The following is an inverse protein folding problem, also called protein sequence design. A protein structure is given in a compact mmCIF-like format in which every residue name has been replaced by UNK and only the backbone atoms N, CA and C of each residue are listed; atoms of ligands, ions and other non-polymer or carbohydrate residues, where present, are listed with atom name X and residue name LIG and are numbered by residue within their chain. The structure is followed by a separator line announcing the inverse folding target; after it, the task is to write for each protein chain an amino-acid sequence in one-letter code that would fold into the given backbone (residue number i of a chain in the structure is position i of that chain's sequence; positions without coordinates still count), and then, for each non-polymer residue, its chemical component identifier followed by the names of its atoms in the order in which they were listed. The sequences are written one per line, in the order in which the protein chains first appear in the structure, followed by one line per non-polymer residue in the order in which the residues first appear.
data_IF_759240551850
#
_entry.id   IF_759240551850
#
_cell.length_a   1.000
_cell.length_b   1.000
_cell.length_c   1.000
_cell.angle_alpha   90.00
_cell.angle_beta   90.00
_cell.angle_gamma   90.00
#
_symmetry.space_group_name_H-M   'P 1'
#
loop_
_entity.id
_entity.type
_entity.pdbx_description
1 polymer ?
#
# COMPACT_ATOMS: atom_id res chain seq x y z
N UNK A 1 -36.10 -14.96 -26.15
CA UNK A 1 -34.43 -15.44 -24.96
C UNK A 1 -33.61 -15.40 -25.53
N UNK A 2 -32.13 -14.73 -25.81
CA UNK A 2 -31.33 -15.13 -25.78
C UNK A 2 -30.39 -14.58 -24.74
N UNK A 3 -29.52 -15.84 -24.09
CA UNK A 3 -28.59 -15.88 -23.52
C UNK A 3 -26.93 -15.31 -23.95
N UNK A 4 -26.40 -14.04 -23.29
CA UNK A 4 -25.10 -14.06 -23.82
C UNK A 4 -24.33 -14.58 -22.99
N UNK A 5 -23.30 -15.61 -22.57
CA UNK A 5 -21.80 -15.37 -22.69
C UNK A 5 -20.97 -16.19 -22.95
N UNK A 6 -20.25 -16.40 -23.88
CA UNK A 6 -19.14 -17.26 -24.19
C UNK A 6 -17.40 -16.62 -24.01
N UNK A 7 -17.21 -17.34 -22.78
CA UNK A 7 -16.03 -16.71 -22.89
C UNK A 7 -15.04 -17.84 -23.08
N UNK A 8 -13.33 -17.76 -24.23
CA UNK A 8 -12.92 -18.15 -24.89
C UNK A 8 -11.82 -19.03 -23.23
N UNK A 9 -12.27 -19.99 -23.07
CA UNK A 9 -10.98 -20.79 -23.00
C UNK A 9 -9.85 -20.87 -23.19
N UNK A 10 -8.58 -20.25 -22.50
CA UNK A 10 -7.50 -20.88 -23.65
C UNK A 10 -6.82 -21.88 -22.85
N UNK A 11 -5.83 -22.49 -23.30
CA UNK A 11 -5.62 -24.18 -23.29
C UNK A 11 -3.82 -23.11 -22.36
N UNK A 12 -3.53 -24.41 -21.62
CA UNK A 12 -2.92 -24.07 -20.63
C UNK A 12 -0.95 -24.37 -21.18
N UNK A 13 -0.36 -23.39 -21.12
CA UNK A 13 1.21 -23.47 -21.42
C UNK A 13 2.26 -24.43 -20.89
N UNK A 14 2.69 -24.93 -21.80
CA UNK A 14 4.24 -26.01 -20.87
C UNK A 14 4.70 -25.65 -19.60
N UNK A 15 4.77 -26.53 -18.90
CA UNK A 15 5.79 -26.68 -17.36
C UNK A 15 6.97 -26.15 -17.41
N UNK A 16 7.70 -25.34 -18.65
CA UNK A 16 9.32 -25.25 -18.54
C UNK A 16 9.09 -23.92 -18.22
N UNK A 17 7.93 -23.07 -18.66
CA UNK A 17 7.99 -21.58 -18.24
C UNK A 17 7.59 -21.31 -16.98
N UNK A 18 6.64 -22.30 -16.09
CA UNK A 18 6.30 -21.99 -14.41
C UNK A 18 7.26 -21.83 -13.89
N UNK A 19 8.71 -22.61 -14.15
CA UNK A 19 9.84 -23.05 -13.00
C UNK A 19 10.83 -21.58 -13.19
N UNK A 20 10.85 -20.98 -14.83
CA UNK A 20 11.44 -19.52 -15.14
C UNK A 20 10.91 -18.21 -14.12
N UNK A 21 9.66 -18.52 -14.50
CA UNK A 21 8.31 -17.30 -13.66
C UNK A 21 8.62 -17.32 -11.98
N UNK A 22 8.55 -18.50 -11.54
CA UNK A 22 8.97 -18.91 -10.16
C UNK A 22 10.14 -18.17 -9.79
N UNK A 23 11.13 -18.22 -10.23
CA UNK A 23 12.61 -17.70 -10.07
C UNK A 23 12.82 -16.43 -10.48
N UNK A 24 11.84 -15.89 -11.15
CA UNK A 24 12.15 -14.75 -11.29
C UNK A 24 11.07 -13.61 -10.81
N UNK A 25 10.23 -14.46 -10.10
CA UNK A 25 9.43 -13.53 -9.02
C UNK A 25 9.59 -13.82 -7.60
N UNK A 26 10.85 -14.60 -7.86
CA UNK A 26 11.62 -14.82 -5.94
C UNK A 26 12.64 -13.94 -6.21
N UNK A 27 13.12 -13.11 -7.76
CA UNK A 27 14.26 -12.44 -7.50
C UNK A 27 13.55 -10.71 -7.36
N UNK A 28 11.85 -10.85 -7.82
CA UNK A 28 11.82 -9.57 -7.68
C UNK A 28 11.13 -8.92 -6.37
N UNK A 29 11.11 -10.72 -5.59
CA UNK A 29 10.81 -10.41 -4.11
C UNK A 29 11.87 -9.71 -3.23
N UNK A 30 12.92 -9.83 -3.66
CA UNK A 30 14.04 -9.13 -3.06
C UNK A 30 14.41 -8.01 -3.52
N UNK A 31 14.70 -7.50 -4.49
CA UNK A 31 14.62 -6.31 -4.98
C UNK A 31 13.58 -5.26 -4.76
N UNK A 32 12.04 -5.15 -4.33
CA UNK A 32 10.99 -4.27 -4.14
C UNK A 32 11.46 -4.21 -2.60
N UNK A 33 11.83 -5.19 -1.28
CA UNK A 33 11.77 -5.10 -0.50
C UNK A 33 13.22 -3.99 -0.56
N UNK A 34 14.33 -3.91 -1.49
CA UNK A 34 15.04 -3.32 -0.96
C UNK A 34 15.02 -2.06 -1.30
N UNK A 35 14.41 -1.26 -2.00
CA UNK A 35 13.86 0.18 -2.74
C UNK A 35 13.26 1.07 -1.72
N UNK A 36 12.42 0.10 -0.93
CA UNK A 36 11.78 1.12 -0.01
C UNK A 36 11.94 1.15 1.64
N UNK A 37 12.98 0.14 1.96
CA UNK A 37 13.62 0.25 2.83
C UNK A 37 15.33 0.76 3.51
N UNK A 38 15.84 0.93 1.88
CA UNK A 38 17.48 1.50 2.24
C UNK A 38 17.24 2.52 3.11
N UNK A 39 17.53 2.67 4.75
CA UNK A 39 17.71 2.76 5.33
C UNK A 39 19.47 3.95 5.31
N UNK A 40 19.49 5.05 4.17
CA UNK A 40 20.63 6.08 4.53
C UNK A 40 20.83 6.36 6.02
N UNK A 41 22.02 6.04 6.39
CA UNK A 41 22.65 6.37 7.45
C UNK A 41 23.09 8.18 6.83
N UNK A 42 22.12 8.65 8.07
CA UNK A 42 22.99 10.01 8.20
C UNK A 42 24.13 10.19 8.71
N UNK A 43 24.97 10.32 7.36
CA UNK A 43 26.25 10.25 8.38
C UNK A 43 26.94 11.85 8.89
N UNK A 44 26.48 11.76 9.95
CA UNK A 44 27.13 12.81 11.22
C UNK A 44 28.58 12.91 11.08
N UNK A 45 29.15 13.64 10.28
CA UNK A 45 30.32 14.57 10.46
C UNK A 45 30.17 15.13 11.61
N UNK A 46 30.46 15.01 12.99
CA UNK A 46 30.80 15.21 14.45
C UNK A 46 32.21 15.30 14.46
N UNK A 47 32.97 16.57 14.30
CA UNK A 47 34.50 16.87 14.52
C UNK A 47 34.80 16.79 15.91
N UNK A 48 35.57 16.10 16.08
CA UNK A 48 36.59 15.31 17.73
C UNK A 48 36.57 16.87 18.05
N UNK A 49 36.47 17.03 19.16
CA UNK A 49 37.00 18.09 20.35
C UNK A 49 36.68 17.84 21.52
N UNK A 50 37.41 16.77 22.61
CA UNK A 50 37.76 17.03 23.74
C UNK A 50 36.33 17.16 24.77
N UNK A 51 36.15 16.00 25.60
CA UNK A 51 35.59 16.06 26.99
C UNK A 51 35.90 14.56 27.26
N UNK A 52 36.29 14.00 28.52
CA UNK A 52 36.95 12.69 29.42
C UNK A 52 35.51 12.48 29.77
N UNK A 53 36.25 10.73 30.40
CA UNK A 53 35.15 10.11 30.87
C UNK A 53 34.44 10.12 32.75
N UNK A 54 33.41 9.99 32.77
CA UNK A 54 33.53 9.11 34.33
C UNK A 54 31.75 8.95 33.72
N UNK A 55 32.14 7.15 34.73
CA UNK A 55 30.77 6.70 35.55
C UNK A 55 30.01 6.31 35.02
N UNK A 56 29.80 4.81 35.22
CA UNK A 56 28.76 3.74 34.25
C UNK A 56 27.71 3.92 35.53
N UNK A 57 26.31 3.63 35.38
CA UNK A 57 25.60 2.79 36.24
C UNK A 57 24.17 2.63 35.08
N UNK A 58 24.25 1.09 35.09
CA UNK A 58 22.59 0.57 34.32
C UNK A 58 21.10 0.54 35.08
N UNK A 59 19.85 1.16 35.07
CA UNK A 59 18.69 0.60 35.66
C UNK A 59 17.90 1.48 34.45
N UNK A 60 16.60 0.13 34.43
CA UNK A 60 15.96 0.42 33.96
C UNK A 60 14.97 0.51 34.27
N UNK A 61 12.79 0.67 34.49
CA UNK A 61 12.29 0.88 32.80
C UNK A 61 10.99 2.07 33.37
N UNK A 62 10.44 2.09 31.97
CA UNK A 62 8.95 2.35 31.92
C UNK A 62 8.09 4.05 32.77
N UNK A 63 7.78 4.48 31.52
CA UNK A 63 6.12 5.29 31.58
C UNK A 63 6.97 7.28 31.27
N UNK A 64 5.64 7.62 30.36
CA UNK A 64 5.13 8.60 30.37
C UNK A 64 5.73 10.24 30.50
N UNK A 65 5.58 11.07 29.57
CA UNK A 65 5.20 12.31 29.29
C UNK A 65 4.88 13.61 28.20
N UNK A 66 3.84 13.65 28.48
CA UNK A 66 3.44 15.15 26.94
C UNK A 66 4.41 16.00 27.14
N UNK A 67 4.95 16.17 26.22
CA UNK A 67 5.42 18.05 26.02
C UNK A 67 5.46 18.28 24.61
N UNK A 68 5.40 19.20 24.09
CA UNK A 68 5.31 20.27 23.28
C UNK A 68 6.51 20.48 22.32
N UNK A 69 5.27 20.65 21.00
CA UNK A 69 6.01 21.70 20.13
C UNK A 69 6.68 22.50 20.19
N UNK A 70 7.96 23.04 19.44
CA UNK A 70 8.59 23.96 19.53
C UNK A 70 8.66 24.51 18.49
N UNK A 71 8.02 25.19 17.66
CA UNK A 71 8.22 26.41 16.81
C UNK A 71 9.55 27.05 16.54
N UNK A 72 10.82 26.56 16.58
CA UNK A 72 11.70 27.74 16.20
C UNK A 72 11.99 28.39 14.75
N UNK A 73 11.18 29.24 14.68
CA UNK A 73 11.51 29.80 13.75
C UNK A 73 12.71 31.07 14.13
N UNK A 74 13.79 30.44 12.92
CA UNK A 74 15.02 31.04 12.66
C UNK A 74 15.54 31.98 11.14
N UNK A 75 14.91 33.26 10.86
CA UNK A 75 15.16 34.01 9.71
C UNK A 75 16.47 34.39 10.06
N UNK A 76 17.69 34.14 9.09
CA UNK A 76 18.40 34.83 8.42
C UNK A 76 19.87 33.80 8.32
N UNK A 77 19.95 33.22 7.01
CA UNK A 77 21.34 33.19 6.52
C UNK A 77 20.98 33.52 4.99
N UNK A 78 20.79 35.12 4.57
CA UNK A 78 20.72 35.19 3.35
C UNK A 78 22.19 35.58 2.70
N UNK A 79 22.64 34.45 2.06
CA UNK A 79 23.46 34.50 0.72
C UNK A 79 24.49 33.45 0.44
N UNK A 80 24.24 32.86 -0.77
CA UNK A 80 24.92 32.28 -1.88
C UNK A 80 24.62 30.37 -1.68
N UNK A 81 24.08 30.11 -2.38
CA UNK A 81 23.96 29.52 -3.13
C UNK A 81 23.23 29.37 -4.49
N UNK A 82 23.91 29.89 -5.60
CA UNK A 82 22.99 29.41 -7.47
C UNK A 82 22.72 28.53 -7.32
N UNK A 83 21.78 28.56 -6.93
CA UNK A 83 21.12 26.93 -7.36
C UNK A 83 20.86 27.03 -9.04
N UNK A 84 21.94 26.29 -9.72
CA UNK A 84 22.12 25.94 -10.90
C UNK A 84 20.75 25.44 -11.42
N UNK A 85 19.88 25.54 -12.83
CA UNK A 85 18.55 24.86 -13.24
C UNK A 85 18.42 23.44 -12.95
N UNK A 86 17.64 22.70 -12.78
CA UNK A 86 17.55 21.44 -12.68
C UNK A 86 16.84 20.60 -12.23
N UNK A 87 15.58 21.53 -12.14
CA UNK A 87 13.99 21.23 -11.37
C UNK A 87 12.98 21.21 -12.47
N UNK A 88 13.46 20.66 -13.63
CA UNK A 88 12.76 21.10 -15.09
C UNK A 88 12.80 19.37 -15.70
N UNK A 89 12.34 17.93 -14.58
CA UNK A 89 12.01 16.54 -15.18
C UNK A 89 10.51 15.69 -14.29
N UNK A 90 10.00 16.70 -13.60
CA UNK A 90 8.42 16.18 -13.63
C UNK A 90 7.40 17.06 -14.19
N UNK A 91 7.56 17.26 -15.64
CA UNK A 91 6.83 17.27 -16.80
C UNK A 91 6.74 15.89 -17.57
N UNK A 92 5.48 15.15 -16.85
CA UNK A 92 5.14 14.39 -18.06
C UNK A 92 5.16 13.05 -17.15
N UNK A 93 4.45 12.85 -15.41
CA UNK A 93 4.04 11.83 -16.02
C UNK A 93 2.84 12.15 -15.59
N UNK A 94 1.58 11.82 -16.60
CA UNK A 94 0.11 12.43 -16.35
C UNK A 94 -0.28 11.41 -14.98
N UNK A 95 -0.24 12.30 -13.98
CA UNK A 95 -1.00 11.95 -13.23
C UNK A 95 -2.12 11.35 -12.28
N UNK A 96 -2.96 10.39 -12.94
CA UNK A 96 -3.97 9.56 -13.31
C UNK A 96 -4.54 10.26 -12.41
N UNK A 97 -6.14 10.54 -12.72
CA UNK A 97 -7.34 11.14 -11.51
C UNK A 97 -7.34 10.43 -10.31
N UNK A 98 -7.46 10.70 -9.41
CA UNK A 98 -8.02 9.60 -8.14
C UNK A 98 -9.76 9.30 -8.47
N UNK A 99 -9.25 7.74 -8.18
CA UNK A 99 -10.78 7.08 -8.15
C UNK A 99 -10.92 7.14 -6.63
N UNK A 100 -12.04 7.54 -5.94
CA UNK A 100 -12.45 7.95 -4.63
C UNK A 100 -13.88 6.63 -4.26
N UNK A 101 -13.82 6.16 -4.11
CA UNK A 101 -15.12 5.05 -3.04
C UNK A 101 -15.40 5.67 -1.80
N UNK A 102 -16.53 5.64 -1.07
CA UNK A 102 -17.20 5.79 -0.16
C UNK A 102 -18.49 5.10 0.28
N UNK A 103 -18.39 4.09 1.76
CA UNK A 103 -19.43 3.33 1.76
C UNK A 103 -19.51 3.15 3.51
N UNK A 104 -20.66 3.03 4.05
CA UNK A 104 -21.24 3.11 5.38
C UNK A 104 -20.96 1.23 5.29
N UNK A 105 -20.68 0.89 6.22
CA UNK A 105 -21.13 -0.80 6.54
C UNK A 105 -21.43 -1.17 8.33
N UNK A 106 -22.24 -1.83 8.27
CA UNK A 106 -22.94 -2.35 9.80
C UNK A 106 -22.18 -3.16 10.21
N UNK A 107 -21.04 -3.03 10.61
CA UNK A 107 -19.79 -3.80 11.08
C UNK A 107 -18.79 -3.09 11.85
N UNK A 108 -18.19 -3.50 13.16
CA UNK A 108 -16.88 -2.53 13.17
C UNK A 108 -15.45 -2.55 12.34
N UNK A 109 -14.91 -1.04 12.77
CA UNK A 109 -13.45 -0.99 11.63
C UNK A 109 -12.24 -2.73 11.91
N UNK A 110 -12.63 -2.92 13.03
CA UNK A 110 -11.53 -4.08 13.26
C UNK A 110 -12.75 -5.12 12.30
N UNK A 111 -13.37 -5.35 12.09
CA UNK A 111 -14.12 -6.50 11.32
C UNK A 111 -13.91 -6.45 9.79
N UNK A 112 -13.97 -5.23 9.50
CA UNK A 112 -14.18 -4.55 7.90
C UNK A 112 -12.67 -4.83 7.46
N UNK A 113 -11.47 -4.54 8.56
CA UNK A 113 -10.18 -4.42 8.37
C UNK A 113 -9.59 -6.03 8.11
N UNK A 114 -9.97 -6.59 8.60
CA UNK A 114 -9.99 -8.33 8.77
C UNK A 114 -10.39 -8.39 7.32
N UNK A 115 -11.33 -8.02 6.89
CA UNK A 115 -12.28 -8.69 6.01
C UNK A 115 -10.95 -8.32 4.71
N UNK A 116 -10.51 -7.14 4.58
CA UNK A 116 -9.46 -6.71 3.88
C UNK A 116 -8.03 -7.45 3.85
N UNK A 117 -7.64 -8.04 5.02
CA UNK A 117 -6.43 -8.37 5.48
C UNK A 117 -6.12 -9.93 5.57
N UNK A 118 -7.17 -10.49 6.64
CA UNK A 118 -6.97 -11.80 6.51
C UNK A 118 -7.96 -12.84 5.20
N UNK A 119 -6.18 -13.85 4.81
CA UNK A 119 -6.94 -14.63 3.33
C UNK A 119 -8.20 -15.39 3.57
N UNK A 120 -8.46 -15.83 4.98
CA UNK A 120 -9.62 -16.63 5.05
C UNK A 120 -11.03 -16.04 4.96
N UNK A 121 -11.33 -14.46 5.65
CA UNK A 121 -12.10 -13.33 5.34
C UNK A 121 -12.11 -13.03 4.16
N UNK A 122 -11.13 -12.23 3.33
CA UNK A 122 -11.15 -12.26 2.17
C UNK A 122 -11.49 -13.08 1.16
N UNK A 123 -11.43 -14.74 1.50
CA UNK A 123 -11.80 -15.79 0.72
C UNK A 123 -13.17 -15.97 1.19
N UNK A 124 -13.91 -15.74 2.20
CA UNK A 124 -15.34 -15.80 2.36
C UNK A 124 -16.15 -14.50 1.96
N UNK A 125 -15.86 -13.32 1.68
CA UNK A 125 -16.16 -12.09 1.29
C UNK A 125 -15.98 -12.79 -0.54
N UNK A 126 -14.81 -12.76 -0.76
CA UNK A 126 -15.13 -12.68 -2.67
C UNK A 126 -15.68 -14.12 -3.15
N UNK A 127 -15.40 -15.14 -2.88
CA UNK A 127 -15.43 -16.33 -2.98
C UNK A 127 -14.47 -17.20 -3.98
N UNK A 128 -13.18 -16.21 -3.78
CA UNK A 128 -11.60 -16.45 -4.50
C UNK A 128 -10.64 -16.31 -3.64
N UNK A 129 -9.53 -17.27 -4.08
CA UNK A 129 -8.14 -17.55 -3.49
C UNK A 129 -7.71 -16.34 -3.02
N UNK A 130 -7.22 -16.34 -2.05
CA UNK A 130 -6.36 -14.44 -1.53
C UNK A 130 -4.77 -15.51 -0.90
N UNK A 131 -3.82 -15.01 -0.59
CA UNK A 131 -2.67 -14.85 0.31
C UNK A 131 -2.11 -13.34 0.60
N UNK A 132 -2.04 -13.37 1.71
CA UNK A 132 -1.69 -11.79 2.37
C UNK A 132 -1.08 -12.06 3.80
N UNK A 133 -0.04 -11.27 3.53
CA UNK A 133 1.18 -11.17 4.47
C UNK A 133 0.63 -9.94 5.51
N UNK A 134 0.11 -10.02 6.55
CA UNK A 134 -0.50 -8.73 7.19
C UNK A 134 0.42 -8.37 8.15
N UNK A 135 1.27 -7.29 7.34
CA UNK A 135 2.28 -6.30 7.96
C UNK A 135 3.00 -5.56 7.11
N UNK A 136 3.18 -4.76 7.31
CA UNK A 136 4.00 -3.58 6.41
C UNK A 136 5.25 -4.21 5.92
N UNK A 137 5.53 -4.11 4.10
CA UNK A 137 6.27 -4.94 3.50
C UNK A 137 5.72 -6.13 2.63
N UNK A 138 5.04 -6.54 3.34
CA UNK A 138 4.28 -8.16 3.08
C UNK A 138 4.37 -8.04 1.82
N UNK A 139 4.23 -9.45 0.63
CA UNK A 139 3.31 -9.51 -0.10
C UNK A 139 2.14 -10.19 0.16
N UNK A 140 1.13 -9.70 -1.26
CA UNK A 140 -0.46 -9.96 -1.32
C UNK A 140 -0.84 -10.94 -2.86
N UNK A 141 -1.75 -11.54 -2.75
CA UNK A 141 -2.40 -11.60 -3.84
C UNK A 141 -3.68 -12.16 -3.90
N UNK A 142 -4.63 -11.41 -4.75
CA UNK A 142 -6.09 -11.61 -4.51
C UNK A 142 -6.70 -12.30 -6.03
N UNK A 143 -7.85 -12.93 -5.81
CA UNK A 143 -8.38 -13.13 -6.58
C UNK A 143 -7.55 -14.63 -7.85
N UNK A 144 -6.84 -14.87 -7.42
CA UNK A 144 -6.43 -15.96 -7.63
C UNK A 144 -5.04 -15.64 -8.74
N UNK A 145 -4.22 -14.77 -8.22
CA UNK A 145 -2.89 -13.89 -8.82
C UNK A 145 -3.76 -12.60 -9.99
N UNK A 146 -4.56 -12.69 -9.97
CA UNK A 146 -5.12 -11.41 -10.93
C UNK A 146 -5.02 -10.07 -10.16
N UNK A 147 -4.65 -9.74 -9.28
CA UNK A 147 -4.23 -8.85 -8.71
C UNK A 147 -2.96 -8.96 -7.52
N UNK A 148 -2.07 -8.36 -7.56
CA UNK A 148 -0.91 -8.37 -6.81
C UNK A 148 -0.16 -7.28 -6.17
N UNK A 149 0.06 -7.53 -5.19
CA UNK A 149 0.79 -6.10 -4.48
C UNK A 149 1.82 -6.42 -3.50
N UNK A 150 1.86 -5.02 -2.40
CA UNK A 150 2.93 -5.03 -1.22
C UNK A 150 1.78 -4.61 -0.54
N UNK A 151 1.81 -4.48 1.15
CA UNK A 151 1.58 -3.23 2.24
C UNK A 151 2.14 -2.74 2.33
N UNK A 152 2.24 -1.46 2.26
CA UNK A 152 2.99 -0.24 2.38
C UNK A 152 2.58 0.04 4.11
N UNK A 153 1.83 0.47 4.08
CA UNK A 153 1.28 0.97 5.67
C UNK A 153 0.05 -0.07 6.23
N UNK A 154 0.42 -0.65 7.53
CA UNK A 154 -0.35 -1.46 8.28
C UNK A 154 -1.11 -0.90 9.71
N UNK A 155 -2.05 -0.34 9.83
CA UNK A 155 -2.48 0.25 11.19
C UNK A 155 -4.33 -0.59 11.37
N UNK A 156 -4.26 -1.86 12.01
CA UNK A 156 -5.21 -2.14 12.23
C UNK A 156 -6.60 -1.13 12.53
N UNK A 157 -7.79 -1.99 11.97
CA UNK A 157 -9.30 -0.84 12.41
C UNK A 157 -8.96 0.53 11.87
N UNK A 158 -7.87 1.09 11.37
CA UNK A 158 -7.74 2.20 10.86
C UNK A 158 -7.54 2.67 9.46
N UNK A 159 -6.01 2.29 9.13
CA UNK A 159 -5.57 2.40 7.42
C UNK A 159 -4.65 0.95 7.13
N UNK A 160 -5.19 0.84 5.94
CA UNK A 160 -4.53 -0.19 5.01
C UNK A 160 -3.92 0.71 3.65
N UNK A 161 -2.58 0.86 3.48
CA UNK A 161 -1.96 1.42 2.06
C UNK A 161 -0.88 0.11 1.43
N UNK A 162 -1.41 0.02 -0.36
CA UNK A 162 -0.88 -0.94 -0.64
C UNK A 162 -0.56 -0.05 -2.01
N UNK A 163 0.59 -1.16 -2.11
CA UNK A 163 1.29 -1.12 -4.01
C UNK A 163 0.58 -1.90 -4.89
N UNK A 164 -0.46 -1.87 -5.55
CA UNK A 164 -1.14 -2.85 -6.56
C UNK A 164 -1.09 -2.70 -7.61
N UNK A 165 -1.67 -3.81 -8.04
CA UNK A 165 -1.59 -3.77 -9.82
C UNK A 165 -2.60 -4.96 -9.95
N UNK A 166 -3.01 -5.11 -11.48
CA UNK A 166 -3.28 -5.95 -11.69
C UNK A 166 -2.42 -6.79 -12.92
N UNK A 167 -2.76 -8.48 -13.28
CA UNK A 167 -2.01 -9.18 -13.93
C UNK A 167 -1.93 -8.38 -15.60
N UNK A 168 -2.73 -8.14 -16.10
CA UNK A 168 -2.06 -7.33 -17.16
C UNK A 168 -1.46 -6.28 -17.58
N UNK A 169 -0.98 -5.30 -16.66
CA UNK A 169 -0.39 -4.25 -16.34
C UNK A 169 1.13 -4.48 -16.68
N UNK A 170 2.00 -3.69 -17.27
CA UNK A 170 3.66 -3.76 -17.51
C UNK A 170 4.23 -4.13 -16.41
N UNK A 171 5.29 -5.30 -16.26
CA UNK A 171 5.92 -5.32 -15.06
C UNK A 171 6.65 -4.46 -14.47
N UNK A 172 6.31 -4.19 -13.35
CA UNK A 172 6.97 -2.51 -11.98
C UNK A 172 5.91 -1.40 -12.32
N UNK A 173 4.82 -1.69 -12.58
CA UNK A 173 3.57 -0.89 -12.77
C UNK A 173 2.78 -1.13 -11.93
N UNK A 174 2.43 -0.30 -10.38
CA UNK A 174 1.74 -0.31 -9.39
C UNK A 174 0.89 1.23 -9.56
N UNK A 175 -0.13 0.86 -9.20
CA UNK A 175 -1.16 1.90 -8.58
C UNK A 175 -1.05 2.26 -6.82
N UNK A 176 -1.27 3.24 -6.22
CA UNK A 176 -1.37 3.17 -4.32
C UNK A 176 -2.90 2.92 -4.27
N UNK A 177 -3.07 2.16 -3.37
CA UNK A 177 -4.58 2.36 -3.29
C UNK A 177 -4.28 2.24 -1.35
N UNK A 178 -5.12 3.13 -1.22
CA UNK A 178 -5.23 3.46 0.17
C UNK A 178 -7.07 3.38 0.61
N UNK A 179 -7.04 2.83 2.50
CA UNK A 179 -8.25 2.10 2.33
C UNK A 179 -8.17 2.81 4.38
N UNK A 180 -8.91 3.82 4.38
CA UNK A 180 -9.38 4.48 5.86
C UNK A 180 -10.73 4.41 5.77
N UNK A 181 -10.56 3.83 7.19
CA UNK A 181 -12.26 3.04 8.11
C UNK A 181 -11.71 4.25 9.53
N UNK A 182 -12.93 5.02 9.74
CA UNK A 182 -13.22 4.95 10.50
C UNK A 182 -14.82 5.06 11.52
N UNK A 183 -14.70 4.65 12.22
CA UNK A 183 -15.85 4.79 13.46
C UNK A 183 -17.15 5.56 13.03
N UNK A 184 -18.66 4.91 13.03
CA UNK A 184 -19.84 5.89 12.23
C UNK A 184 -20.88 5.73 12.88
N UNK A 185 -22.02 6.89 12.72
CA UNK A 185 -23.46 5.96 13.30
C UNK A 185 -23.81 4.63 13.01
N UNK A 186 -23.47 4.25 11.56
CA UNK A 186 -24.23 3.30 10.92
C UNK A 186 -23.43 2.04 10.66
N UNK A 187 -21.85 1.94 11.86
CA UNK A 187 -20.82 1.12 11.57
C UNK A 187 -19.64 1.95 11.84
N UNK A 188 -18.81 1.35 10.35
CA UNK A 188 -17.60 1.75 9.75
C UNK A 188 -18.27 2.29 8.40
N UNK A 189 -17.39 3.75 8.34
CA UNK A 189 -17.00 4.66 7.56
C UNK A 189 -15.59 4.08 6.50
N UNK A 190 -15.83 3.83 5.29
CA UNK A 190 -14.46 2.80 4.50
C UNK A 190 -14.78 3.83 3.84
N UNK A 191 -13.41 4.87 3.59
CA UNK A 191 -13.11 5.46 2.02
C UNK A 191 -12.25 4.71 1.65
N UNK A 192 -11.97 4.88 0.37
CA UNK A 192 -11.21 3.90 -0.57
C UNK A 192 -10.64 4.86 -1.96
N UNK A 193 -9.46 4.87 -1.98
CA UNK A 193 -8.89 5.67 -2.62
C UNK A 193 -7.79 4.77 -3.80
N UNK A 194 -7.95 5.33 -5.24
CA UNK A 194 -6.74 5.11 -5.89
C UNK A 194 -6.42 5.48 -7.03
N UNK A 195 -4.46 6.20 -6.86
CA UNK A 195 -3.88 6.69 -7.70
C UNK A 195 -2.67 6.02 -8.62
N UNK A 196 -2.33 6.82 -9.38
CA UNK A 196 -0.85 5.96 -10.10
C UNK A 196 -0.92 5.03 -11.07
N UNK A 197 -2.37 4.28 -11.44
CA UNK A 197 -3.06 3.74 -12.61
C UNK A 197 -2.84 4.25 -13.85
N UNK A 198 -2.66 3.53 -14.46
CA UNK A 198 -2.40 3.45 -16.26
C UNK A 198 -3.56 4.57 -16.43
N UNK A 199 -3.86 5.74 -17.33
CA UNK A 199 -4.62 6.41 -17.83
C UNK A 199 -5.83 5.62 -18.60
N UNK A 200 -5.40 5.13 -19.40
CA UNK A 200 -6.52 4.02 -19.90
C UNK A 200 -7.49 2.89 -19.29
N UNK A 201 -7.26 3.27 -17.98
CA UNK A 201 -8.14 1.68 -16.81
C UNK A 201 -8.76 2.74 -16.04
N UNK A 202 -9.15 3.74 -16.02
CA UNK A 202 -10.49 4.52 -15.05
C UNK A 202 -11.37 3.82 -14.99
N UNK A 203 -11.75 3.64 -15.95
CA UNK A 203 -13.06 3.06 -16.03
C UNK A 203 -13.98 1.76 -15.83
N UNK A 204 -12.50 1.08 -16.00
CA UNK A 204 -12.21 -0.46 -15.33
C UNK A 204 -12.30 -0.80 -13.92
N UNK A 205 -11.53 0.31 -13.58
CA UNK A 205 -11.13 -0.43 -12.20
C UNK A 205 -12.29 0.76 -11.10
N UNK A 206 -12.71 1.65 -11.59
CA UNK A 206 -14.31 2.28 -10.58
C UNK A 206 -15.10 1.08 -10.73
N UNK A 207 -15.36 0.47 -12.04
CA UNK A 207 -16.52 -0.58 -11.79
C UNK A 207 -15.90 -1.78 -11.13
N UNK A 208 -14.69 -1.96 -11.13
CA UNK A 208 -13.76 -3.35 -10.80
C UNK A 208 -13.83 -2.94 -8.79
N UNK A 209 -13.68 -2.03 -8.49
CA UNK A 209 -13.82 -2.15 -7.01
C UNK A 209 -15.23 -1.40 -6.54
N UNK A 210 -16.26 -1.33 -7.19
CA UNK A 210 -17.63 -1.53 -6.81
C UNK A 210 -18.51 -3.11 -6.89
N UNK A 211 -17.67 -3.73 -8.06
CA UNK A 211 -18.08 -5.09 -7.70
C UNK A 211 -17.32 -6.09 -7.38
N UNK A 212 -16.23 -5.95 -6.79
CA UNK A 212 -14.81 -6.91 -6.08
C UNK A 212 -14.93 -6.94 -5.14
N UNK A 213 -14.97 -5.76 -4.48
CA UNK A 213 -14.80 -4.95 -3.11
C UNK A 213 -15.89 -4.70 -2.57
N UNK A 214 -16.54 -3.60 -3.02
CA UNK A 214 -17.74 -3.09 -1.92
C UNK A 214 -18.97 -3.60 -2.27
N UNK A 215 -19.61 -4.38 -3.08
CA UNK A 215 -20.91 -5.15 -3.36
C UNK A 215 -20.26 -6.17 -2.23
N UNK A 216 -19.27 -6.83 -2.47
CA UNK A 216 -18.67 -8.17 -1.48
C UNK A 216 -19.26 -8.18 0.57
N UNK A 217 -18.32 -6.41 0.34
CA UNK A 217 -18.42 -5.75 2.01
C UNK A 217 -19.64 -5.81 2.29
N UNK A 218 -20.66 -4.91 1.34
CA UNK A 218 -21.66 -4.66 2.17
C UNK A 218 -22.69 -5.96 2.22
N UNK A 219 -22.73 -7.20 1.46
CA UNK A 219 -23.41 -8.58 1.53
C UNK A 219 -22.75 -8.86 2.64
N UNK A 220 -21.49 -9.29 3.43
CA UNK A 220 -20.92 -9.67 4.42
C UNK A 220 -21.49 -9.04 5.13
N UNK A 221 -21.83 -7.87 5.50
CA UNK A 221 -22.12 -6.89 6.78
C UNK A 221 -23.69 -6.22 7.01
N UNK A 222 -23.91 -6.73 5.60
CA UNK A 222 -25.42 -6.07 5.48
C UNK A 222 -26.77 -7.04 5.56
#
# INVERSE_FOLDING_TARGET
MRAPSDFPMHQPRRLKDTQMLADRRQRDRKRIGEFLYARRPLQKSCDKRTARPVGQRMEYPVQRLVGKVAIVSDSQCHRCYSIPIGLQLLRGIPMSETIRHEITLPASPDAVFAALTEEGRFAEMTGQAATIEPRPGGAFSRFGDQVTGRIVEYIPGERLIEAWRVAPWAEGKYSVVRFDLSASEGGTRLVLEQEGYPADNREHLVAGWEKMYLQPLAAMFG
#
